data_IF_965701794669
#
_entry.id   IF_965701794669
#
_cell.length_a   1.000
_cell.length_b   1.000
_cell.length_c   1.000
_cell.angle_alpha   90.00
_cell.angle_beta   90.00
_cell.angle_gamma   90.00
#
_symmetry.space_group_name_H-M   'P 1'
#
loop_
_entity.id
_entity.type
_entity.pdbx_description
1 polymer ?
#
# COMPACT_ATOMS: atom_id res chain seq x y z
N UNK A 1 16.42 -44.72 92.70
CA UNK A 1 16.57 -43.28 92.87
C UNK A 1 16.23 -42.76 92.00
N UNK A 2 14.89 -42.11 92.43
CA UNK A 2 13.96 -41.08 91.71
C UNK A 2 14.20 -39.63 91.67
N UNK A 3 14.81 -38.79 91.24
CA UNK A 3 14.57 -37.31 90.95
C UNK A 3 14.01 -36.85 90.01
N UNK A 4 12.62 -36.50 89.56
CA UNK A 4 12.03 -35.20 90.86
C UNK A 4 12.11 -33.91 89.72
N UNK A 5 12.11 -33.36 88.78
CA UNK A 5 11.68 -31.92 88.86
C UNK A 5 12.17 -30.83 88.18
N UNK A 6 12.22 -30.28 87.48
CA UNK A 6 12.54 -28.98 87.45
C UNK A 6 12.23 -28.60 85.99
N UNK A 7 11.25 -27.58 85.66
CA UNK A 7 10.65 -27.37 84.42
C UNK A 7 11.64 -25.80 84.69
N UNK A 8 12.00 -25.19 83.81
CA UNK A 8 11.98 -24.00 83.47
C UNK A 8 11.31 -23.64 82.16
N UNK A 9 10.30 -22.33 82.60
CA UNK A 9 9.36 -21.74 81.57
C UNK A 9 10.11 -20.92 80.87
N UNK A 10 10.34 -21.07 79.51
CA UNK A 10 10.94 -20.41 78.62
C UNK A 10 10.12 -19.82 77.80
N UNK A 11 10.35 -18.20 77.60
CA UNK A 11 9.59 -16.97 77.25
C UNK A 11 9.76 -17.50 75.56
N UNK A 12 8.13 -17.41 75.18
CA UNK A 12 8.26 -17.81 73.04
C UNK A 12 8.77 -16.58 72.96
N UNK A 13 10.17 -17.27 71.82
CA UNK A 13 10.65 -16.64 71.21
C UNK A 13 9.82 -16.05 70.14
N UNK A 14 9.58 -14.80 69.11
CA UNK A 14 8.63 -14.52 68.30
C UNK A 14 9.19 -15.33 67.32
N UNK A 15 8.37 -15.92 66.41
CA UNK A 15 8.36 -16.52 65.11
C UNK A 15 8.88 -15.11 63.97
N UNK A 16 9.81 -15.79 63.52
CA UNK A 16 10.45 -14.50 62.25
C UNK A 16 9.07 -14.73 61.60
N UNK A 17 9.18 -13.07 61.06
CA UNK A 17 8.45 -12.53 59.56
C UNK A 17 8.27 -13.55 58.16
N UNK A 18 6.99 -13.91 58.33
CA UNK A 18 7.49 -14.40 57.00
C UNK A 18 8.26 -13.34 55.79
N UNK A 19 8.63 -14.15 54.38
CA UNK A 19 9.33 -13.54 53.41
C UNK A 19 8.31 -12.72 53.15
N UNK A 20 8.12 -11.47 52.57
CA UNK A 20 7.56 -10.46 51.95
C UNK A 20 7.52 -11.23 50.08
N UNK A 21 6.21 -11.55 50.29
CA UNK A 21 6.11 -12.11 48.24
C UNK A 21 6.24 -10.85 47.29
N UNK A 22 7.60 -11.14 46.59
CA UNK A 22 7.94 -10.12 45.92
C UNK A 22 7.19 -9.29 44.97
N UNK A 23 7.23 -7.95 45.12
CA UNK A 23 6.81 -6.80 44.55
C UNK A 23 6.24 -7.12 43.07
N UNK A 24 4.68 -7.04 42.51
CA UNK A 24 4.29 -7.29 41.20
C UNK A 24 5.29 -6.30 40.23
N UNK A 25 6.14 -7.21 39.93
CA UNK A 25 6.92 -6.64 38.72
C UNK A 25 5.93 -5.13 37.92
N UNK A 26 6.45 -3.89 37.46
CA UNK A 26 5.68 -2.84 37.13
C UNK A 26 5.43 -3.63 35.64
N UNK A 27 4.15 -3.14 35.14
CA UNK A 27 4.02 -4.09 34.02
C UNK A 27 4.77 -2.85 33.02
N UNK A 28 5.20 -4.09 31.77
CA UNK A 28 6.47 -3.67 30.88
C UNK A 28 5.37 -2.28 30.48
N UNK A 29 6.65 -1.48 30.20
CA UNK A 29 6.03 -0.03 29.27
C UNK A 29 5.33 -0.49 28.52
N UNK A 30 4.29 0.53 27.70
CA UNK A 30 3.27 0.09 26.99
C UNK A 30 3.94 0.35 25.52
N UNK A 31 3.62 -1.03 24.81
CA UNK A 31 4.20 -1.72 23.72
C UNK A 31 4.27 -0.58 22.39
N UNK A 32 5.73 -0.26 21.81
CA UNK A 32 5.75 0.85 20.79
C UNK A 32 4.73 0.70 19.82
N UNK A 33 4.02 1.67 20.03
CA UNK A 33 2.56 2.05 19.09
C UNK A 33 3.24 2.09 18.02
N UNK A 34 2.62 0.91 16.86
CA UNK A 34 2.77 1.37 15.30
C UNK A 34 2.78 2.12 14.87
N UNK A 35 2.55 3.42 14.72
CA UNK A 35 2.73 4.65 14.26
C UNK A 35 4.01 5.49 13.83
N UNK A 36 4.81 5.09 14.65
CA UNK A 36 6.22 5.78 14.54
C UNK A 36 7.27 4.54 13.36
N UNK A 37 7.38 3.87 13.48
CA UNK A 37 7.85 2.58 12.23
C UNK A 37 7.60 2.90 11.10
N UNK A 38 6.38 3.38 11.02
CA UNK A 38 5.65 3.63 9.14
C UNK A 38 6.03 4.47 9.08
N UNK A 39 5.97 5.85 9.71
CA UNK A 39 5.69 7.16 9.94
C UNK A 39 7.99 7.58 9.67
N UNK A 40 8.78 6.79 10.20
CA UNK A 40 10.07 6.73 9.74
C UNK A 40 10.34 6.36 8.93
N UNK A 41 10.06 4.65 8.23
CA UNK A 41 9.87 4.54 6.98
C UNK A 41 9.39 5.26 5.74
N UNK A 42 8.43 5.92 6.03
CA UNK A 42 7.80 7.00 4.49
C UNK A 42 8.87 8.10 4.46
N UNK A 43 9.98 8.49 5.58
CA UNK A 43 10.87 9.36 5.28
C UNK A 43 11.99 9.03 4.17
N UNK A 44 11.92 7.54 4.22
CA UNK A 44 13.23 7.07 3.62
C UNK A 44 12.59 6.28 2.30
N UNK A 45 11.74 5.90 2.21
CA UNK A 45 11.18 4.83 1.59
C UNK A 45 9.77 5.10 0.50
N UNK A 46 9.42 5.40 -0.17
CA UNK A 46 8.51 5.21 -1.11
C UNK A 46 7.40 4.23 -0.01
N UNK A 47 5.88 4.48 -0.39
CA UNK A 47 4.94 3.87 0.37
C UNK A 47 5.09 2.42 -0.05
N UNK A 48 5.12 1.79 -1.58
CA UNK A 48 4.95 0.57 -2.10
C UNK A 48 6.22 0.06 -1.08
N UNK A 49 7.29 0.32 -0.91
CA UNK A 49 8.18 -0.43 -0.09
C UNK A 49 7.84 -0.67 1.71
N UNK A 50 7.03 0.42 2.15
CA UNK A 50 6.76 0.21 3.22
C UNK A 50 5.60 -1.28 3.40
N UNK A 51 5.93 -1.55 4.77
CA UNK A 51 4.75 -3.36 5.21
C UNK A 51 3.56 -2.39 5.32
N UNK A 52 2.55 -3.47 4.51
CA UNK A 52 1.12 -3.36 5.13
C UNK A 52 0.74 -3.71 6.76
N UNK A 53 1.64 -4.33 7.28
CA UNK A 53 2.00 -4.70 8.32
C UNK A 53 3.10 -5.10 9.21
N UNK A 54 3.17 -4.76 10.44
CA UNK A 54 4.11 -5.10 11.35
C UNK A 54 3.69 -5.79 12.61
N UNK A 55 4.40 -7.07 13.05
CA UNK A 55 4.20 -8.12 13.83
C UNK A 55 5.37 -8.06 14.94
N UNK A 56 4.95 -7.71 15.92
CA UNK A 56 6.49 -7.58 17.12
C UNK A 56 6.26 -9.48 17.67
N UNK A 57 7.89 -9.61 17.49
CA UNK A 57 8.18 -10.69 17.98
C UNK A 57 9.21 -10.72 19.05
N UNK A 58 8.89 -11.24 20.34
CA UNK A 58 9.88 -11.18 21.38
C UNK A 58 11.75 -11.70 20.41
N UNK A 59 11.29 -12.93 19.61
CA UNK A 59 12.15 -13.70 19.11
C UNK A 59 12.29 -13.91 18.04
N UNK A 60 13.08 -13.99 16.89
CA UNK A 60 13.41 -14.52 15.68
C UNK A 60 13.19 -16.22 16.03
N UNK A 61 11.81 -16.90 14.90
CA UNK A 61 12.11 -18.38 15.32
C UNK A 61 12.87 -18.96 14.47
N UNK A 62 13.97 -19.53 14.56
CA UNK A 62 14.90 -20.27 13.82
C UNK A 62 15.03 -21.82 13.70
N UNK A 63 15.46 -22.44 12.78
CA UNK A 63 15.25 -23.69 12.45
C UNK A 63 16.50 -24.23 13.23
N UNK A 64 16.38 -25.90 13.50
CA UNK A 64 18.35 -26.29 13.79
C UNK A 64 19.01 -26.20 13.49
N UNK A 65 19.38 -25.56 12.22
CA UNK A 65 20.37 -25.07 11.13
C UNK A 65 20.32 -23.58 11.97
N UNK A 66 20.37 -22.81 12.58
CA UNK A 66 20.12 -21.44 13.15
C UNK A 66 19.64 -20.40 11.69
N UNK A 67 19.04 -20.79 10.79
CA UNK A 67 18.55 -19.83 9.77
C UNK A 67 16.92 -19.62 10.25
N UNK A 68 16.69 -18.36 10.10
CA UNK A 68 15.01 -17.76 9.71
C UNK A 68 13.88 -19.27 9.79
N UNK A 69 13.19 -19.46 10.59
CA UNK A 69 12.52 -20.24 9.83
C UNK A 69 10.99 -19.35 10.49
N UNK A 70 10.52 -19.25 8.51
CA UNK A 70 9.49 -18.69 8.01
C UNK A 70 8.37 -19.36 8.22
N UNK A 71 8.34 -20.76 8.19
CA UNK A 71 6.83 -21.43 8.83
C UNK A 71 6.24 -21.11 10.35
N UNK A 72 7.70 -20.72 10.78
CA UNK A 72 7.42 -20.66 12.40
C UNK A 72 6.98 -19.05 12.72
N UNK A 73 6.95 -18.08 11.92
CA UNK A 73 6.45 -16.81 11.96
C UNK A 73 5.04 -17.00 12.07
N UNK A 74 4.51 -15.86 12.85
CA UNK A 74 2.75 -16.11 13.21
C UNK A 74 2.42 -15.66 11.96
N UNK A 75 1.01 -16.10 11.97
CA UNK A 75 0.79 -14.69 10.71
C UNK A 75 -0.20 -13.59 11.31
N UNK A 76 0.62 -12.69 10.16
CA UNK A 76 -0.27 -11.39 10.65
C UNK A 76 -1.67 -11.59 10.80
N UNK A 77 -2.22 -10.85 12.22
CA UNK A 77 -3.42 -11.30 12.45
C UNK A 77 -4.42 -10.73 11.49
N UNK A 78 -5.69 -11.60 10.91
CA UNK A 78 -6.53 -11.34 9.72
C UNK A 78 -6.71 -9.79 9.77
N UNK A 79 -6.70 -9.87 8.38
CA UNK A 79 -7.20 -8.48 7.97
C UNK A 79 -8.53 -8.08 8.91
N UNK A 80 -7.83 -6.90 9.51
CA UNK A 80 -8.85 -6.19 10.27
C UNK A 80 -9.39 -5.25 8.84
N UNK A 81 -10.79 -5.97 8.39
CA UNK A 81 -11.29 -5.83 7.22
C UNK A 81 -11.36 -4.18 7.16
N UNK A 82 -10.83 -3.78 5.83
CA UNK A 82 -10.24 -2.51 5.42
C UNK A 82 -11.82 -1.56 6.39
N UNK A 83 -11.53 -1.04 7.09
CA UNK A 83 -12.75 -0.31 7.78
C UNK A 83 -12.37 0.93 8.52
N UNK A 84 -11.63 1.72 7.21
CA UNK A 84 -11.28 3.26 7.12
C UNK A 84 -12.64 3.20 6.29
N UNK A 85 -13.64 3.66 6.48
CA UNK A 85 -14.46 3.81 5.90
C UNK A 85 -14.68 3.88 4.44
N UNK A 86 -15.61 2.84 4.09
CA UNK A 86 -15.51 2.13 2.25
C UNK A 86 -15.94 3.48 1.77
N UNK A 87 -15.39 4.24 0.67
CA UNK A 87 -15.70 5.25 0.08
C UNK A 87 -15.93 5.33 -1.75
N UNK A 88 -16.80 4.79 -1.71
CA UNK A 88 -17.24 4.80 -3.71
C UNK A 88 -16.59 5.38 -4.63
N UNK A 89 -15.86 5.50 -5.58
CA UNK A 89 -16.09 6.42 -6.55
C UNK A 89 -16.77 7.16 -6.62
N UNK A 90 -16.62 8.66 -6.84
CA UNK A 90 -17.35 10.03 -7.02
C UNK A 90 -17.30 10.23 -8.38
N UNK A 91 -16.26 10.04 -9.59
CA UNK A 91 -15.80 10.81 -10.41
C UNK A 91 -15.81 9.59 -11.36
N UNK A 92 -15.57 10.00 -12.64
CA UNK A 92 -15.44 9.02 -13.69
C UNK A 92 -14.52 8.43 -13.95
N UNK A 93 -13.39 9.41 -13.97
CA UNK A 93 -11.68 8.84 -13.62
C UNK A 93 -11.68 8.10 -12.41
N UNK A 94 -12.40 8.32 -11.51
CA UNK A 94 -12.23 7.12 -10.06
C UNK A 94 -12.84 5.83 -10.57
N UNK A 95 -13.85 5.99 -11.15
CA UNK A 95 -14.88 4.94 -11.47
C UNK A 95 -13.85 3.93 -12.60
N UNK A 96 -13.23 4.40 -14.05
CA UNK A 96 -12.71 4.07 -14.54
C UNK A 96 -11.40 2.96 -14.03
N UNK A 97 -10.77 3.70 -13.07
CA UNK A 97 -9.39 3.23 -12.74
C UNK A 97 -9.84 2.32 -11.65
N UNK A 98 -10.92 2.42 -10.92
CA UNK A 98 -11.71 1.25 -9.73
C UNK A 98 -11.65 -0.13 -10.99
N UNK A 99 -12.51 0.37 -12.14
CA UNK A 99 -13.07 -1.07 -12.73
C UNK A 99 -11.63 -1.58 -13.58
N UNK A 100 -10.48 -1.14 -13.63
CA UNK A 100 -9.25 -1.91 -13.93
C UNK A 100 -8.89 -2.60 -12.85
N UNK A 101 -8.68 -1.80 -11.79
CA UNK A 101 -8.16 -2.29 -10.56
C UNK A 101 -8.81 -3.92 -10.26
N UNK A 102 -10.69 -3.49 -10.65
CA UNK A 102 -11.04 -4.64 -9.88
C UNK A 102 -10.70 -6.22 -11.33
N UNK A 103 -10.87 -5.70 -12.50
CA UNK A 103 -10.60 -6.48 -13.20
C UNK A 103 -9.05 -7.42 -13.15
N UNK A 104 -8.01 -6.67 -12.51
CA UNK A 104 -6.23 -6.82 -12.40
C UNK A 104 -6.50 -7.50 -11.10
N UNK A 105 -6.75 -7.21 -9.78
CA UNK A 105 -6.96 -8.07 -8.71
C UNK A 105 -7.97 -8.73 -8.63
N UNK A 106 -9.29 -8.98 -9.20
CA UNK A 106 -10.04 -10.15 -9.21
C UNK A 106 -10.84 -9.34 -7.73
N UNK A 107 -11.08 -8.41 -7.35
CA UNK A 107 -11.72 -7.97 -6.40
C UNK A 107 -13.43 -7.22 -6.93
N UNK A 108 -13.96 -7.88 -5.99
CA UNK A 108 -15.84 -7.06 -6.66
C UNK A 108 -15.79 -5.71 -5.80
N UNK A 109 -15.11 -5.48 -4.73
CA UNK A 109 -15.44 -3.78 -4.40
C UNK A 109 -14.23 -3.07 -3.92
N UNK A 110 -13.92 -2.18 -4.64
CA UNK A 110 -12.74 -1.33 -4.18
C UNK A 110 -13.31 0.18 -4.05
N UNK A 111 -12.67 0.69 -2.45
CA UNK A 111 -12.56 2.16 -2.39
C UNK A 111 -11.90 3.29 -2.61
N UNK A 112 -11.83 4.15 -2.61
CA UNK A 112 -11.33 4.92 -3.46
C UNK A 112 -9.91 5.50 -2.85
N UNK A 113 -9.56 5.09 -1.25
CA UNK A 113 -8.83 4.71 -0.78
C UNK A 113 -7.94 3.55 -0.12
N UNK A 114 -8.45 2.78 -1.12
CA UNK A 114 -7.73 1.30 -0.78
C UNK A 114 -6.55 1.06 -0.85
N UNK A 115 -5.14 0.62 -0.20
CA UNK A 115 -3.91 1.02 -1.12
C UNK A 115 -4.21 -0.21 -1.55
N UNK A 116 -3.39 -0.08 -2.93
CA UNK A 116 -3.54 -0.91 -4.09
C UNK A 116 -2.51 -2.19 -3.86
N UNK A 117 -1.90 -2.08 -3.00
CA UNK A 117 -0.84 -2.86 -2.05
C UNK A 117 -1.51 -4.22 -1.11
N UNK A 118 -2.32 -3.26 -0.36
CA UNK A 118 -3.34 -3.62 0.83
C UNK A 118 -4.64 -4.81 0.01
N UNK A 119 -4.62 -4.52 -1.31
CA UNK A 119 -5.87 -5.47 -2.08
C UNK A 119 -5.53 -6.10 -2.57
N UNK A 120 -3.89 -6.56 -2.64
CA UNK A 120 -3.01 -7.58 -2.57
C UNK A 120 -2.60 -7.62 -4.09
N UNK A 121 -2.44 -6.03 -4.46
CA UNK A 121 -1.90 -5.93 -5.16
C UNK A 121 -0.02 -6.30 -5.26
N UNK A 122 0.55 -6.17 -6.41
CA UNK A 122 1.93 -6.77 -6.27
C UNK A 122 2.71 -5.78 -7.67
N UNK A 123 3.77 -5.82 -8.37
CA UNK A 123 4.57 -5.36 -9.04
C UNK A 123 4.22 -5.95 -10.26
N UNK A 124 3.98 -7.01 -10.74
CA UNK A 124 3.21 -7.47 -12.24
C UNK A 124 2.00 -6.94 -12.44
N UNK A 125 1.28 -7.12 -11.03
CA UNK A 125 -0.37 -6.49 -11.17
C UNK A 125 -0.25 -5.10 -11.48
N UNK A 126 1.11 -4.34 -10.72
CA UNK A 126 1.06 -2.97 -10.88
C UNK A 126 1.43 -2.51 -12.53
N UNK A 127 1.98 -3.42 -13.39
CA UNK A 127 2.60 -3.03 -14.33
C UNK A 127 1.40 -3.29 -15.65
N UNK A 128 0.34 -4.11 -15.70
CA UNK A 128 -0.73 -4.68 -15.85
C UNK A 128 -1.82 -3.77 -16.01
N UNK A 129 -1.80 -3.06 -14.59
CA UNK A 129 -3.04 -2.29 -14.21
C UNK A 129 -2.21 -0.36 -15.35
N UNK A 130 -0.34 -0.56 -14.99
CA UNK A 130 0.00 0.98 -15.93
C UNK A 130 -0.91 0.52 -17.26
N UNK A 131 -0.63 -0.54 -17.85
CA UNK A 131 -0.91 -0.51 -19.23
C UNK A 131 -2.43 0.24 -19.59
N UNK A 132 -3.72 -1.13 -18.72
CA UNK A 132 -4.60 -0.55 -19.17
C UNK A 132 -4.98 0.91 -19.06
N UNK A 133 -4.13 1.69 -17.96
CA UNK A 133 -4.43 3.00 -17.38
C UNK A 133 -4.05 4.02 -18.56
N UNK A 134 -2.41 3.64 -18.98
CA UNK A 134 -2.27 4.66 -20.09
C UNK A 134 -2.87 4.10 -21.28
N UNK A 135 -3.77 3.43 -21.78
CA UNK A 135 -4.85 3.20 -22.68
C UNK A 135 -5.91 3.59 -22.57
N UNK A 136 -6.49 4.00 -21.44
CA UNK A 136 -7.77 4.27 -20.82
C UNK A 136 -7.84 5.60 -20.89
N UNK A 137 -6.56 6.74 -20.44
CA UNK A 137 -6.71 7.75 -20.34
C UNK A 137 -5.38 8.49 -21.51
N UNK A 138 -5.15 8.01 -22.11
CA UNK A 138 -4.29 8.20 -23.41
C UNK A 138 -2.78 8.84 -22.49
N UNK A 139 -2.38 8.54 -21.76
CA UNK A 139 -1.45 9.15 -20.97
C UNK A 139 -0.09 8.47 -20.92
N UNK A 140 0.92 9.34 -20.01
CA UNK A 140 2.25 8.84 -20.18
C UNK A 140 2.82 9.05 -18.61
N UNK A 141 2.04 9.03 -17.69
CA UNK A 141 1.89 8.24 -16.05
C UNK A 141 2.99 7.14 -16.57
N UNK A 142 4.25 7.27 -15.66
CA UNK A 142 5.29 6.63 -15.62
C UNK A 142 5.32 5.60 -15.06
N UNK A 143 5.65 4.49 -14.73
CA UNK A 143 5.41 3.31 -13.68
C UNK A 143 5.32 3.60 -12.44
N UNK A 144 7.01 4.92 -12.04
CA UNK A 144 7.25 5.13 -10.92
C UNK A 144 6.56 6.13 -10.19
N UNK A 145 5.45 6.81 -11.41
CA UNK A 145 4.35 7.47 -10.46
C UNK A 145 3.49 6.53 -10.25
N UNK A 146 2.74 5.82 -10.76
CA UNK A 146 1.88 4.61 -10.29
C UNK A 146 1.96 4.10 -9.02
N UNK A 147 3.26 3.73 -8.69
CA UNK A 147 3.98 3.61 -7.11
C UNK A 147 3.74 4.51 -6.19
N UNK A 148 3.78 5.67 -6.69
CA UNK A 148 3.80 6.67 -6.08
C UNK A 148 2.49 7.12 -5.37
N UNK A 149 1.74 7.04 -6.28
CA UNK A 149 0.38 7.47 -5.91
C UNK A 149 -0.76 5.99 -5.95
N UNK A 150 -0.28 4.96 -4.64
CA UNK A 150 -0.85 3.88 -4.22
C UNK A 150 -2.28 3.46 -4.12
N UNK A 151 -3.23 4.84 -4.20
CA UNK A 151 -4.59 5.06 -4.27
C UNK A 151 -5.20 5.63 -5.35
N UNK A 152 -6.57 5.53 -5.79
CA UNK A 152 -7.51 6.04 -6.35
C UNK A 152 -7.66 7.20 -6.46
N UNK A 153 -7.87 7.45 -5.27
CA UNK A 153 -8.06 8.88 -5.25
C UNK A 153 -7.21 10.16 -5.46
N UNK A 154 -5.87 9.84 -5.35
CA UNK A 154 -4.14 10.08 -5.42
C UNK A 154 -4.02 9.83 -7.06
N UNK A 155 -4.37 9.35 -7.63
CA UNK A 155 -4.52 8.75 -9.21
C UNK A 155 -5.64 9.47 -10.42
N UNK A 156 -6.74 9.55 -9.19
CA UNK A 156 -7.76 10.54 -9.98
C UNK A 156 -7.02 12.31 -9.93
N UNK A 157 -6.72 12.68 -8.80
CA UNK A 157 -5.86 13.70 -8.49
C UNK A 157 -4.98 13.97 -9.83
N UNK A 158 -3.97 13.22 -9.85
CA UNK A 158 -2.76 13.35 -10.91
C UNK A 158 -3.50 13.06 -12.04
N UNK A 159 -4.47 12.87 -12.68
CA UNK A 159 -4.92 13.28 -14.28
C UNK A 159 -5.99 14.18 -14.08
N UNK A 160 -6.73 14.64 -13.26
CA UNK A 160 -7.04 16.19 -12.67
C UNK A 160 -6.33 17.00 -13.25
N UNK A 161 -5.25 17.31 -12.55
CA UNK A 161 -4.06 17.90 -13.11
C UNK A 161 -3.49 18.18 -14.23
N UNK A 162 -3.03 16.99 -14.26
CA UNK A 162 -2.98 16.82 -15.93
C UNK A 162 -3.84 17.44 -17.22
N UNK A 163 -5.00 17.30 -16.77
CA UNK A 163 -6.13 17.52 -17.91
C UNK A 163 -5.98 19.13 -17.41
N UNK A 164 -6.04 20.09 -16.53
CA UNK A 164 -5.81 21.20 -16.31
C UNK A 164 -4.65 21.69 -16.90
N UNK A 165 -3.80 21.32 -16.87
CA UNK A 165 -2.27 21.94 -17.86
C UNK A 165 -2.55 21.93 -18.87
N UNK A 166 -3.14 20.99 -19.79
CA UNK A 166 -3.44 20.78 -21.68
C UNK A 166 -4.22 22.01 -21.67
N UNK A 167 -3.43 22.87 -22.02
CA UNK A 167 -4.79 24.28 -22.89
C UNK A 167 -5.50 23.67 -23.34
N UNK A 168 -6.84 24.02 -23.61
CA UNK A 168 -7.94 24.20 -24.47
C UNK A 168 -7.86 24.33 -25.55
N UNK A 169 -7.14 23.94 -26.66
CA UNK A 169 -6.57 23.97 -27.81
C UNK A 169 -8.75 23.99 -28.22
N UNK A 170 -8.81 25.40 -28.43
CA UNK A 170 -10.22 25.92 -29.30
C UNK A 170 -9.55 25.29 -30.71
N UNK A 171 -10.75 24.26 -31.42
CA UNK A 171 -10.81 24.10 -32.54
C UNK A 171 -10.56 24.98 -33.92
N UNK A 172 -9.48 25.66 -33.78
CA UNK A 172 -8.97 26.72 -35.15
C UNK A 172 -9.20 25.90 -36.11
N UNK A 173 -9.97 26.68 -37.26
CA UNK A 173 -10.71 25.82 -38.46
C UNK A 173 -9.53 25.73 -39.35
N UNK A 174 -8.18 25.01 -38.94
CA UNK A 174 -7.24 24.37 -39.98
C UNK A 174 -7.37 22.71 -40.69
N UNK A 175 -8.40 22.73 -41.31
CA UNK A 175 -9.08 21.36 -42.03
C UNK A 175 -9.18 21.86 -43.96
N UNK A 176 -8.52 22.63 -44.18
CA UNK A 176 -9.24 22.40 -45.47
C UNK A 176 -7.29 23.17 -46.32
N UNK A 177 -6.54 22.46 -46.25
CA UNK A 177 -5.09 22.26 -47.19
C UNK A 177 -4.47 21.42 -47.78
N UNK A 178 -4.88 20.39 -47.34
CA UNK A 178 -3.94 19.16 -47.08
C UNK A 178 -4.71 17.90 -48.32
N UNK A 179 -5.40 18.43 -49.33
CA UNK A 179 -6.22 18.07 -50.48
C UNK A 179 -5.56 17.99 -51.70
N UNK A 180 -4.31 19.29 -51.61
CA UNK A 180 -4.11 19.97 -52.93
C UNK A 180 -2.64 19.26 -53.78
N UNK A 181 -1.86 18.45 -53.04
CA UNK A 181 -0.90 18.25 -53.63
C UNK A 181 -0.90 17.02 -54.39
N UNK A 182 -1.67 16.42 -54.10
CA UNK A 182 -1.96 15.00 -54.82
C UNK A 182 -2.51 14.83 -56.77
N UNK A 183 -3.45 15.97 -56.45
CA UNK A 183 -4.12 16.18 -57.63
C UNK A 183 -3.44 17.21 -58.65
N UNK A 184 -2.58 18.26 -58.24
CA UNK A 184 -1.95 18.80 -58.87
C UNK A 184 -1.25 17.65 -59.73
N UNK A 185 -0.31 16.56 -59.65
CA UNK A 185 0.60 15.44 -59.96
C UNK A 185 -0.07 15.11 -61.58
N UNK A 186 -1.35 14.75 -60.78
CA UNK A 186 -2.06 13.89 -62.23
C UNK A 186 -3.00 15.11 -63.06
N UNK A 187 -2.73 16.13 -63.42
CA UNK A 187 -3.56 17.14 -64.42
C UNK A 187 -2.04 16.71 -64.88
N UNK A 188 -0.75 17.13 -64.82
CA UNK A 188 0.68 17.58 -65.22
C UNK A 188 1.01 16.82 -66.10
N UNK A 189 0.41 15.17 -66.09
CA UNK A 189 0.86 14.03 -66.83
C UNK A 189 -0.34 14.01 -67.87
N UNK A 190 -1.47 14.54 -67.57
CA UNK A 190 -2.33 14.55 -69.08
C UNK A 190 -1.94 15.36 -69.99
N UNK A 191 -1.12 16.80 -69.34
CA UNK A 191 -1.20 17.70 -70.40
C UNK A 191 0.04 17.00 -71.52
N UNK A 192 1.18 16.32 -70.80
CA UNK A 192 2.13 16.11 -71.72
C UNK A 192 1.48 14.88 -72.98
N UNK A 193 0.75 14.18 -72.71
CA UNK A 193 0.56 13.01 -73.59
C UNK A 193 -0.28 13.47 -74.93
N UNK A 194 -0.62 15.13 -75.23
CA UNK A 194 -1.49 15.29 -76.06
C UNK A 194 -0.46 16.04 -77.46
N UNK A 195 0.65 16.32 -77.23
CA UNK A 195 1.56 16.94 -78.47
C UNK A 195 2.53 16.06 -78.46
N UNK A 196 2.30 14.78 -78.64
CA UNK A 196 3.63 13.94 -79.39
C UNK A 196 2.29 13.25 -80.26
#
# INVERSE_FOLDING_TARGET
MSKSAHTPDHPLSPSPPLPVPPSPRPPLSPSPQTPPIREFLGEKLPNYMIPSRFVELESLPLTPNGKIDRNALPEPKDRQQLTETYVSPRTEIERTIATIWQEVLKVETIGINDPFFELGGHSLSMVRVHSKVREAFSSDISLVEMFQYPTISELSTYFERQKSKQPVVEPSEFRNERLTAGKKRLQQRRQKNKKS
#
